data_IF_066941123374
#
_entry.id   IF_066941123374
#
_cell.length_a   1.000
_cell.length_b   1.000
_cell.length_c   1.000
_cell.angle_alpha   90.00
_cell.angle_beta   90.00
_cell.angle_gamma   90.00
#
_symmetry.space_group_name_H-M   'P 1'
#
loop_
_entity.id
_entity.type
_entity.pdbx_description
1 polymer ?
#
# COMPACT_ATOMS: atom_id res chain seq x y z
N UNK A 1 2.35 1.23 -13.62
CA UNK A 1 3.62 0.68 -13.20
C UNK A 1 4.76 0.92 -13.65
N UNK A 2 5.45 2.10 -13.43
CA UNK A 2 7.22 2.25 -13.70
C UNK A 2 8.32 1.53 -12.82
N UNK A 3 9.11 1.22 -13.43
CA UNK A 3 10.13 0.08 -12.91
C UNK A 3 11.57 0.91 -13.08
N UNK A 4 12.37 0.96 -12.01
CA UNK A 4 13.43 1.26 -12.21
C UNK A 4 14.48 0.31 -12.12
N UNK A 5 15.44 -0.03 -12.95
CA UNK A 5 16.83 -1.20 -13.66
C UNK A 5 17.61 -0.61 -12.71
N UNK A 6 17.69 0.63 -12.22
CA UNK A 6 18.77 0.88 -11.20
C UNK A 6 18.47 0.40 -9.82
N UNK A 7 17.52 0.40 -9.74
CA UNK A 7 16.16 -0.05 -8.04
C UNK A 7 16.67 -0.87 -8.11
N UNK A 8 15.84 -1.52 -8.95
CA UNK A 8 16.17 -3.47 -8.72
C UNK A 8 17.66 -3.97 -8.80
N UNK A 9 18.83 -3.23 -9.39
CA UNK A 9 19.84 -3.54 -8.93
C UNK A 9 20.53 -3.58 -7.98
N UNK A 10 19.90 -2.11 -7.36
CA UNK A 10 20.45 -2.37 -5.65
C UNK A 10 19.98 -3.14 -4.75
N UNK A 11 18.99 -4.17 -5.12
CA UNK A 11 19.10 -5.52 -4.52
C UNK A 11 20.09 -6.60 -4.17
N UNK A 12 20.98 -6.02 -5.34
CA UNK A 12 22.03 -7.23 -5.23
C UNK A 12 23.39 -6.15 -5.18
N UNK A 13 23.47 -5.10 -4.69
CA UNK A 13 24.52 -4.36 -4.26
C UNK A 13 25.28 -5.32 -3.04
N UNK A 14 26.37 -5.69 -2.82
CA UNK A 14 27.25 -6.76 -2.00
C UNK A 14 26.93 -7.58 -2.53
N UNK A 15 26.42 -8.23 -3.62
CA UNK A 15 26.84 -9.90 -4.09
C UNK A 15 28.10 -9.80 -4.64
N UNK A 16 28.76 -10.94 -4.18
CA UNK A 16 30.03 -10.92 -4.90
C UNK A 16 30.40 -12.25 -5.69
N UNK A 17 31.15 -12.46 -6.80
CA UNK A 17 31.46 -13.51 -7.49
C UNK A 17 30.28 -13.54 -8.93
N UNK A 18 30.44 -14.08 -9.73
CA UNK A 18 29.98 -14.33 -11.45
C UNK A 18 28.37 -14.11 -11.08
N UNK A 19 28.24 -12.90 -11.93
CA UNK A 19 26.56 -12.79 -12.06
C UNK A 19 26.45 -13.19 -13.69
N UNK A 20 26.00 -14.12 -13.93
CA UNK A 20 25.42 -14.25 -15.87
C UNK A 20 24.29 -13.93 -15.74
N UNK A 21 23.69 -12.89 -16.60
CA UNK A 21 22.83 -11.91 -16.72
C UNK A 21 22.12 -13.23 -17.09
N UNK A 22 22.05 -14.16 -17.96
CA UNK A 22 21.14 -15.37 -18.44
C UNK A 22 20.66 -15.63 -17.72
N UNK A 23 21.13 -16.41 -16.60
CA UNK A 23 20.70 -17.32 -15.57
C UNK A 23 20.20 -16.68 -14.28
N UNK A 24 21.02 -15.59 -14.18
CA UNK A 24 20.54 -14.80 -12.89
C UNK A 24 19.33 -13.85 -12.94
N UNK A 25 19.40 -13.11 -14.45
CA UNK A 25 18.02 -12.25 -14.42
C UNK A 25 17.08 -12.70 -15.52
N UNK A 26 17.76 -13.69 -16.56
CA UNK A 26 16.31 -14.04 -17.07
C UNK A 26 16.38 -15.59 -17.10
N UNK A 27 16.60 -16.53 -15.86
CA UNK A 27 16.41 -17.43 -15.12
C UNK A 27 16.68 -18.64 -16.45
N UNK A 28 17.94 -18.95 -16.89
CA UNK A 28 18.06 -19.28 -18.30
C UNK A 28 17.50 -19.50 -19.14
N UNK A 29 16.64 -18.52 -19.89
CA UNK A 29 15.79 -18.99 -20.63
C UNK A 29 17.01 -18.63 -21.81
N UNK A 30 16.03 -18.98 -23.33
CA UNK A 30 16.89 -19.45 -24.75
C UNK A 30 16.50 -17.52 -24.86
N UNK A 31 17.25 -16.55 -25.96
CA UNK A 31 17.21 -15.39 -26.22
C UNK A 31 15.38 -15.22 -26.74
N UNK A 32 15.00 -14.83 -26.74
CA UNK A 32 13.92 -14.24 -26.72
C UNK A 32 12.51 -14.68 -26.55
N UNK A 33 12.58 -15.63 -25.66
CA UNK A 33 11.40 -16.28 -25.07
C UNK A 33 11.11 -15.76 -22.90
N UNK A 34 11.72 -15.13 -23.06
CA UNK A 34 11.41 -14.25 -21.91
C UNK A 34 11.40 -12.52 -21.66
N UNK A 35 10.66 -12.18 -21.70
CA UNK A 35 10.57 -10.73 -21.66
C UNK A 35 11.14 -9.80 -20.32
N UNK A 36 12.62 -9.26 -20.55
CA UNK A 36 12.80 -8.98 -19.28
C UNK A 36 11.91 -7.96 -18.58
N UNK A 37 11.09 -7.22 -18.78
CA UNK A 37 10.02 -6.43 -18.07
C UNK A 37 9.59 -7.26 -17.23
N UNK A 38 8.71 -8.75 -17.63
CA UNK A 38 8.61 -9.72 -16.48
C UNK A 38 9.59 -10.50 -15.58
N UNK A 39 10.52 -10.32 -15.54
CA UNK A 39 11.71 -10.47 -14.84
C UNK A 39 11.82 -9.20 -13.82
N UNK A 40 12.30 -8.71 -14.70
CA UNK A 40 12.35 -7.54 -13.68
C UNK A 40 10.94 -7.12 -12.53
N UNK A 41 9.75 -7.38 -13.24
CA UNK A 41 8.78 -7.45 -12.47
C UNK A 41 8.73 -8.49 -11.17
N UNK A 42 8.87 -9.52 -11.43
CA UNK A 42 9.15 -10.58 -10.76
C UNK A 42 10.39 -10.08 -9.45
N UNK A 43 11.39 -9.39 -9.81
CA UNK A 43 12.58 -9.45 -9.13
C UNK A 43 12.28 -8.44 -8.28
N UNK A 44 11.65 -7.37 -9.00
CA UNK A 44 11.31 -6.58 -7.73
C UNK A 44 9.97 -6.24 -6.62
N UNK A 45 9.19 -7.35 -7.27
CA UNK A 45 8.24 -8.12 -6.45
C UNK A 45 8.17 -8.58 -4.96
N UNK A 46 7.37 -8.04 -3.71
CA UNK A 46 8.04 -8.31 -2.52
C UNK A 46 6.57 -8.40 -2.02
N UNK A 47 6.01 -9.32 -0.74
CA UNK A 47 5.44 -9.37 0.06
C UNK A 47 5.98 -8.54 1.47
N UNK A 48 4.94 -7.57 2.01
CA UNK A 48 5.68 -7.25 3.20
C UNK A 48 4.83 -7.55 4.51
N UNK A 49 4.89 -8.05 5.44
CA UNK A 49 3.87 -8.09 6.95
C UNK A 49 4.47 -7.78 7.90
N UNK A 50 4.10 -6.95 8.75
CA UNK A 50 4.54 -6.52 10.04
C UNK A 50 3.43 -5.85 11.20
N UNK A 51 3.53 -6.18 11.98
CA UNK A 51 2.67 -5.84 13.46
C UNK A 51 2.56 -4.13 13.55
N UNK A 52 1.57 -3.71 13.96
CA UNK A 52 1.92 -2.31 14.62
C UNK A 52 1.44 -2.44 16.00
N UNK A 53 1.79 -1.53 17.36
CA UNK A 53 1.32 -1.27 18.48
C UNK A 53 1.57 -0.02 19.01
N UNK A 54 0.52 0.17 19.21
CA UNK A 54 0.50 1.61 19.56
C UNK A 54 -0.42 1.39 20.77
N UNK A 55 0.31 1.86 22.22
CA UNK A 55 -0.85 1.77 23.42
C UNK A 55 -1.60 0.70 23.31
N UNK A 56 -3.00 0.83 23.94
CA UNK A 56 -3.93 -0.62 23.21
C UNK A 56 -4.04 -0.79 22.18
N UNK A 57 -4.23 -0.51 21.16
CA UNK A 57 -4.27 -0.31 19.69
C UNK A 57 -2.91 -1.59 19.32
N UNK A 58 -3.62 -2.72 18.42
CA UNK A 58 -2.70 -3.19 17.65
C UNK A 58 -3.51 -3.45 16.63
N UNK A 59 -2.37 -3.76 15.37
CA UNK A 59 -3.01 -4.13 13.85
C UNK A 59 -2.06 -4.53 13.17
N UNK A 60 -2.24 -5.14 11.57
CA UNK A 60 -0.79 -5.99 10.99
C UNK A 60 -1.03 -5.46 10.06
N UNK A 61 0.05 -4.95 9.60
CA UNK A 61 0.02 -4.03 8.00
C UNK A 61 0.60 -5.35 6.54
N UNK A 62 0.18 -5.40 5.86
CA UNK A 62 -0.04 -5.82 4.95
C UNK A 62 -0.13 -5.47 3.12
N UNK A 63 0.65 -5.91 2.51
CA UNK A 63 0.54 -5.48 1.11
C UNK A 63 1.79 -6.39 0.12
N UNK A 64 1.47 -6.00 -1.27
CA UNK A 64 2.42 -6.62 -2.15
C UNK A 64 3.41 -5.01 -2.43
N UNK A 65 4.38 -4.81 -2.99
CA UNK A 65 4.74 -3.74 -3.79
C UNK A 65 6.09 -4.65 -4.48
N UNK A 66 5.49 -3.75 -5.82
CA UNK A 66 6.46 -3.96 -6.55
C UNK A 66 7.06 -2.91 -7.84
N UNK A 67 8.51 -2.16 -6.98
CA UNK A 67 8.72 -1.00 -6.96
C UNK A 67 8.16 0.32 -6.22
N UNK A 68 7.19 1.24 -7.45
CA UNK A 68 6.79 1.75 -6.48
C UNK A 68 5.34 2.19 -6.71
N UNK A 69 4.85 0.42 -7.21
CA UNK A 69 3.20 -0.08 -7.16
C UNK A 69 3.07 -0.64 -6.01
N UNK A 70 2.15 -0.29 -4.91
CA UNK A 70 1.92 -0.96 -3.87
C UNK A 70 0.63 -1.32 -3.84
N UNK A 71 0.47 -2.81 -3.31
CA UNK A 71 -1.03 -3.43 -3.92
C UNK A 71 -1.47 -3.85 -2.86
N UNK A 72 -2.66 -3.62 -1.97
CA UNK A 72 -3.18 -4.74 -1.32
C UNK A 72 -4.77 -5.52 -1.57
N UNK A 73 -4.50 -6.61 -2.09
CA UNK A 73 -5.45 -7.32 -1.87
C UNK A 73 -6.34 -7.81 -0.49
N UNK A 74 -7.75 -7.42 -0.54
CA UNK A 74 -9.19 -6.91 0.57
C UNK A 74 -9.90 -7.96 -0.16
N UNK A 75 -10.20 -8.54 1.44
CA UNK A 75 -11.43 -9.50 1.75
C UNK A 75 -12.57 -8.83 1.88
N UNK A 76 -13.45 -8.64 1.01
CA UNK A 76 -14.56 -7.57 2.00
C UNK A 76 -15.79 -9.05 2.20
N UNK A 77 -16.55 -8.98 3.34
CA UNK A 77 -17.46 -9.91 4.07
C UNK A 77 -18.71 -9.33 4.56
N UNK A 78 -19.50 -9.02 3.48
CA UNK A 78 -20.62 -8.17 4.12
C UNK A 78 -21.47 -8.90 4.93
N UNK A 79 -22.08 -8.45 6.14
CA UNK A 79 -23.27 -8.98 6.55
C UNK A 79 -24.74 -8.99 6.31
N UNK A 80 -25.42 -9.98 6.43
CA UNK A 80 -26.88 -10.65 5.81
C UNK A 80 -27.48 -9.06 5.73
N UNK A 81 -28.07 -9.17 4.39
CA UNK A 81 -29.02 -7.98 3.91
C UNK A 81 -28.33 -6.88 3.20
N UNK A 82 -26.97 -7.15 3.49
CA UNK A 82 -26.52 -6.12 2.13
C UNK A 82 -25.98 -6.80 0.80
N UNK A 83 -26.95 -6.15 0.14
CA UNK A 83 -27.28 -6.59 -1.52
C UNK A 83 -25.81 -6.00 -1.98
N UNK A 84 -25.74 -7.24 -3.04
CA UNK A 84 -24.57 -7.32 -3.99
C UNK A 84 -24.61 -5.79 -4.92
N UNK A 85 -25.73 -5.26 -5.19
CA UNK A 85 -25.49 -3.93 -5.88
C UNK A 85 -24.91 -2.81 -5.07
N UNK A 86 -25.27 -3.05 -3.94
CA UNK A 86 -24.84 -1.75 -2.68
C UNK A 86 -23.19 -2.27 -2.27
N UNK A 87 -23.01 -3.30 -2.05
CA UNK A 87 -21.24 -4.17 -2.34
C UNK A 87 -20.64 -3.47 -4.07
N UNK A 88 -21.16 -3.49 -4.55
CA UNK A 88 -20.12 -2.87 -6.14
C UNK A 88 -20.14 -1.32 -6.10
N UNK A 89 -21.56 -0.38 -5.21
CA UNK A 89 -21.19 0.71 -5.21
C UNK A 89 -20.05 1.42 -4.27
N UNK A 90 -20.28 0.50 -3.03
CA UNK A 90 -19.22 0.56 -1.91
C UNK A 90 -17.83 0.33 -2.33
N UNK A 91 -17.15 -0.72 -3.32
CA UNK A 91 -16.29 -1.20 -3.73
C UNK A 91 -15.62 0.14 -5.05
N UNK A 92 -16.76 0.50 -5.92
CA UNK A 92 -16.07 1.40 -6.38
C UNK A 92 -15.54 2.87 -5.77
N UNK A 93 -16.85 3.20 -4.84
CA UNK A 93 -17.07 4.51 -3.77
C UNK A 93 -15.13 4.29 -3.23
N UNK A 94 -14.86 2.83 -2.75
CA UNK A 94 -13.82 3.26 -1.44
C UNK A 94 -12.51 3.05 -2.68
N UNK A 95 -12.82 2.29 -3.41
CA UNK A 95 -11.51 1.99 -4.21
C UNK A 95 -11.10 3.58 -4.70
N UNK A 96 -11.90 4.11 -5.40
CA UNK A 96 -11.52 5.69 -5.87
C UNK A 96 -11.03 6.27 -4.89
N UNK A 97 -11.73 6.52 -3.81
CA UNK A 97 -11.19 7.40 -2.54
C UNK A 97 -10.18 6.96 -2.40
N UNK A 98 -9.74 6.06 -2.07
CA UNK A 98 -8.22 5.69 -1.66
C UNK A 98 -7.29 5.58 -2.67
N UNK A 99 -7.31 5.09 -3.95
CA UNK A 99 -6.87 5.37 -5.06
C UNK A 99 -6.46 7.16 -5.39
N UNK A 100 -7.17 7.93 -5.19
CA UNK A 100 -7.04 9.52 -5.45
C UNK A 100 -6.51 10.43 -4.19
N UNK A 101 -6.85 9.18 -2.62
CA UNK A 101 -5.97 10.05 -1.69
C UNK A 101 -4.90 9.40 -1.89
N UNK A 102 -4.14 8.40 -2.12
CA UNK A 102 -2.83 7.47 -1.54
C UNK A 102 -1.99 8.21 -3.30
N UNK A 103 -2.68 7.47 -4.24
CA UNK A 103 -1.90 7.67 -5.55
C UNK A 103 -1.40 8.84 -6.35
N UNK A 104 -0.36 8.80 -6.72
CA UNK A 104 0.55 10.33 -7.34
C UNK A 104 0.23 10.95 -6.52
N UNK A 105 0.74 10.82 -5.18
CA UNK A 105 1.02 12.20 -4.51
C UNK A 105 3.08 12.49 -4.38
N UNK A 106 3.43 11.25 -4.34
CA UNK A 106 4.84 11.46 -4.17
C UNK A 106 5.21 10.52 -5.11
N UNK A 107 6.71 10.65 -5.68
CA UNK A 107 7.40 9.26 -6.15
C UNK A 107 8.21 9.15 -5.88
N UNK A 108 8.98 7.81 -6.03
CA UNK A 108 10.34 7.37 -5.45
C UNK A 108 11.21 7.83 -6.85
N UNK A 109 12.70 7.58 -6.11
CA UNK A 109 13.14 8.28 -6.97
C UNK A 109 14.95 8.39 -6.25
N UNK A 110 16.00 8.78 -7.15
CA UNK A 110 17.65 9.17 -6.56
C UNK A 110 18.03 10.42 -7.71
N UNK A 111 19.12 10.99 -7.28
CA UNK A 111 19.58 11.92 -8.04
C UNK A 111 20.10 11.27 -9.08
N UNK A 112 19.80 11.60 -10.27
CA UNK A 112 20.48 10.74 -11.89
C UNK A 112 19.21 9.72 -11.74
N UNK A 113 18.39 9.34 -11.36
CA UNK A 113 17.30 8.59 -11.83
C UNK A 113 15.89 9.41 -12.05
N UNK A 114 14.96 8.94 -13.37
CA UNK A 114 13.46 9.43 -13.37
C UNK A 114 12.92 8.85 -12.22
N UNK A 115 12.13 9.98 -11.94
CA UNK A 115 11.29 10.30 -10.63
C UNK A 115 9.88 8.63 -11.05
N UNK A 116 9.23 7.77 -10.34
CA UNK A 116 8.50 6.84 -10.46
C UNK A 116 7.32 7.22 -9.20
N UNK A 117 6.03 7.70 -9.79
CA UNK A 117 5.08 7.98 -8.86
C UNK A 117 5.01 6.74 -8.31
N UNK A 118 4.78 6.68 -7.27
CA UNK A 118 3.48 6.20 -5.98
C UNK A 118 2.51 5.44 -6.46
N UNK A 119 1.91 4.12 -6.84
CA UNK A 119 1.03 3.96 -7.24
C UNK A 119 0.36 2.91 -6.19
N UNK A 120 -1.16 3.49 -5.85
CA UNK A 120 -1.53 2.43 -4.67
C UNK A 120 -2.81 1.97 -5.10
N UNK A 121 -3.28 0.38 -5.49
CA UNK A 121 -3.66 -0.19 -5.90
C UNK A 121 -4.50 -0.94 -4.75
N UNK A 122 -6.19 -1.11 -4.98
CA UNK A 122 -6.95 -1.84 -4.17
C UNK A 122 -6.94 -2.81 -4.80
N UNK A 123 -6.93 -4.22 -4.77
CA UNK A 123 -7.53 -5.67 -5.08
C UNK A 123 -8.56 -6.07 -3.89
N UNK A 124 -9.91 -6.17 -4.38
CA UNK A 124 -10.89 -6.53 -4.24
C UNK A 124 -10.94 -8.26 -4.61
N UNK A 125 -10.61 -8.89 -3.18
CA UNK A 125 -9.99 -10.82 -3.15
C UNK A 125 -11.43 -11.76 -2.95
N UNK A 126 -11.22 -12.68 -3.09
CA UNK A 126 -11.85 -14.05 -2.19
C UNK A 126 -11.00 -14.93 -1.97
N UNK A 127 -9.86 -14.87 -2.15
CA UNK A 127 -8.70 -15.99 -1.87
C UNK A 127 -7.55 -15.54 -1.58
N UNK A 128 -6.65 -15.70 -0.85
CA UNK A 128 -5.26 -14.94 -0.05
C UNK A 128 -5.07 -13.19 0.02
N UNK A 129 -6.17 -12.87 0.78
CA UNK A 129 -5.94 -11.41 0.85
C UNK A 129 -4.82 -11.09 1.94
N UNK A 130 -4.24 -10.09 2.01
CA UNK A 130 -3.75 -9.54 2.44
C UNK A 130 -4.52 -9.03 4.17
N UNK A 131 -5.51 -8.22 3.82
CA UNK A 131 -6.82 -8.26 5.27
C UNK A 131 -7.83 -8.53 4.51
N UNK A 132 -8.42 -9.26 5.82
CA UNK A 132 -10.07 -9.59 5.52
C UNK A 132 -10.97 -8.33 6.49
N UNK A 133 -11.96 -7.52 5.72
CA UNK A 133 -12.92 -6.45 6.56
C UNK A 133 -14.30 -7.10 6.39
N UNK A 134 -14.87 -7.06 7.47
CA UNK A 134 -16.39 -7.03 7.58
C UNK A 134 -16.64 -5.91 6.94
N UNK A 135 -17.77 -5.70 6.55
CA UNK A 135 -18.85 -4.78 6.17
C UNK A 135 -20.24 -4.66 6.79
N UNK A 136 -20.65 -3.30 7.53
CA UNK A 136 -21.61 -3.76 8.57
C UNK A 136 -22.27 -2.55 8.03
N UNK A 137 -23.81 -2.60 7.88
CA UNK A 137 -24.80 -1.38 7.54
C UNK A 137 -24.36 -0.20 8.50
N UNK A 138 -24.16 1.04 8.16
CA UNK A 138 -23.98 1.83 8.92
C UNK A 138 -25.25 2.79 8.96
N UNK A 139 -25.29 4.48 9.55
CA UNK A 139 -23.40 4.82 10.22
C UNK A 139 -23.37 3.85 11.14
N UNK A 140 -21.76 3.34 11.98
CA UNK A 140 -20.99 2.50 12.74
C UNK A 140 -19.63 3.56 12.93
N UNK A 141 -18.63 3.06 13.90
CA UNK A 141 -17.57 3.41 13.91
C UNK A 141 -16.84 2.54 12.90
N UNK A 142 -15.54 2.61 11.78
CA UNK A 142 -14.85 1.95 10.90
C UNK A 142 -13.90 1.64 11.78
N UNK A 143 -13.01 0.29 11.26
CA UNK A 143 -11.84 0.37 11.69
C UNK A 143 -11.14 -0.43 10.79
N UNK A 144 -9.64 -0.64 10.80
CA UNK A 144 -8.95 -1.74 9.48
C UNK A 144 -9.73 -3.06 9.63
N UNK A 145 -10.20 -3.52 10.57
CA UNK A 145 -10.74 -5.03 10.29
C UNK A 145 -12.67 -4.61 10.31
N UNK A 146 -13.26 -3.25 10.04
CA UNK A 146 -14.77 -3.11 10.20
C UNK A 146 -14.85 -2.06 9.59
N UNK A 147 -15.41 -1.88 8.67
CA UNK A 147 -15.97 -0.82 7.16
C UNK A 147 -17.85 -0.83 7.24
N UNK A 148 -18.07 0.34 7.38
CA UNK A 148 -19.30 0.69 7.48
C UNK A 148 -20.07 1.01 5.98
N UNK A 149 -21.24 0.41 5.65
CA UNK A 149 -22.19 0.93 4.11
C UNK A 149 -22.49 2.57 3.93
N UNK A 150 -22.60 3.31 5.58
CA UNK A 150 -22.30 4.50 5.08
C UNK A 150 -20.86 5.80 4.98
N UNK A 151 -19.50 4.96 5.07
CA UNK A 151 -18.56 5.34 4.89
C UNK A 151 -18.00 6.45 3.54
N UNK A 152 -17.33 7.05 3.54
CA UNK A 152 -17.01 7.86 2.54
C UNK A 152 -15.62 6.97 1.72
N UNK A 153 -15.46 7.65 0.71
CA UNK A 153 -13.94 7.32 0.47
C UNK A 153 -12.97 7.53 1.26
N UNK A 154 -13.12 8.78 1.72
CA UNK A 154 -12.13 9.55 2.45
C UNK A 154 -11.71 8.55 3.73
N UNK A 155 -13.20 7.78 4.35
CA UNK A 155 -13.00 7.20 5.71
C UNK A 155 -11.84 5.85 5.21
N UNK A 156 -12.78 5.19 4.14
CA UNK A 156 -11.88 4.34 3.27
C UNK A 156 -10.42 4.18 2.97
N UNK A 157 -9.77 5.03 2.97
CA UNK A 157 -8.59 5.90 2.69
C UNK A 157 -8.06 5.76 4.15
N UNK A 158 -8.62 6.32 4.96
CA UNK A 158 -7.87 6.46 6.40
C UNK A 158 -7.46 4.94 6.73
N UNK A 159 -8.86 3.89 6.87
CA UNK A 159 -8.84 2.60 7.10
C UNK A 159 -7.83 1.85 6.50
N UNK A 160 -7.26 2.12 5.22
CA UNK A 160 -6.27 1.73 3.71
C UNK A 160 -4.69 1.94 4.47
N UNK A 161 -4.73 3.59 4.89
CA UNK A 161 -3.42 3.72 5.77
C UNK A 161 -3.20 2.95 7.03
N UNK A 162 -4.11 2.57 8.12
CA UNK A 162 -3.41 1.01 8.49
C UNK A 162 -3.36 -0.05 8.35
N UNK A 163 -3.91 -0.46 6.76
CA UNK A 163 -3.41 -1.43 5.55
C UNK A 163 -2.01 -1.16 5.58
N UNK A 164 -1.64 -0.13 5.43
CA UNK A 164 0.37 0.10 4.89
C UNK A 164 0.72 0.19 6.12
N UNK A 165 0.60 0.82 7.23
CA UNK A 165 1.30 0.38 8.43
C UNK A 165 1.25 1.85 8.80
N UNK A 166 0.63 2.70 8.69
CA UNK A 166 0.20 3.76 9.76
C UNK A 166 -0.25 3.98 10.83
N UNK A 167 -0.16 4.46 12.02
CA UNK A 167 -0.93 4.52 12.95
C UNK A 167 -1.88 6.06 12.98
N UNK A 168 -2.99 5.72 13.42
CA UNK A 168 -3.50 7.16 13.95
C UNK A 168 -3.08 8.48 13.94
N UNK A 169 -3.63 9.52 14.12
CA UNK A 169 -3.11 10.64 14.19
C UNK A 169 -3.80 11.58 14.77
N UNK A 170 -5.09 11.46 15.16
CA UNK A 170 -6.05 11.92 16.25
C UNK A 170 -5.40 11.72 17.86
N UNK A 171 -6.24 12.50 18.46
CA UNK A 171 -5.93 12.80 19.73
C UNK A 171 -6.99 11.79 20.62
N UNK A 172 -6.28 11.08 21.10
CA UNK A 172 -7.47 9.58 21.85
C UNK A 172 -6.70 9.21 23.71
N UNK A 173 -8.11 9.78 24.58
CA UNK A 173 -7.74 9.62 25.90
C UNK A 173 -7.37 7.69 26.00
N UNK A 174 -7.18 6.86 24.99
CA UNK A 174 -6.86 5.70 25.04
C UNK A 174 -5.49 5.83 24.75
N UNK A 175 -4.84 6.43 24.07
CA UNK A 175 -3.24 6.89 23.64
C UNK A 175 -2.81 7.93 23.91
N UNK A 176 -2.49 8.48 25.15
CA UNK A 176 -1.83 9.85 25.29
C UNK A 176 -0.72 10.44 24.95
N UNK A 177 0.00 8.76 24.74
CA UNK A 177 1.51 9.16 24.19
C UNK A 177 1.77 9.00 22.65
N UNK A 178 0.53 9.02 21.81
CA UNK A 178 -0.03 8.73 20.50
C UNK A 178 1.22 10.42 19.94
N UNK A 179 2.33 10.07 18.79
CA UNK A 179 2.88 10.78 17.83
C UNK A 179 3.39 10.81 16.86
N UNK A 180 2.70 11.58 15.86
CA UNK A 180 2.20 12.52 15.67
C UNK A 180 0.95 12.72 15.96
N UNK A 181 0.06 14.17 16.78
CA UNK A 181 -1.46 14.30 16.92
C UNK A 181 -1.71 15.94 15.93
N UNK A 182 -3.11 15.49 15.52
CA UNK A 182 -3.79 17.03 14.89
C UNK A 182 -2.88 17.31 13.55
N UNK A 183 -2.71 16.39 13.14
CA UNK A 183 -1.52 16.45 11.36
C UNK A 183 -2.33 17.41 10.59
N UNK A 184 -3.53 16.97 10.63
CA UNK A 184 -4.33 17.63 9.35
C UNK A 184 -4.19 16.42 8.00
N UNK A 185 -3.54 15.36 7.95
CA UNK A 185 -3.43 14.17 7.77
C UNK A 185 -4.39 13.39 7.26
N UNK A 186 -4.60 12.63 6.28
CA UNK A 186 -5.47 11.52 5.74
C UNK A 186 -5.61 10.76 7.15
N UNK A 187 -4.18 10.48 7.87
CA UNK A 187 -4.15 9.22 9.40
C UNK A 187 -4.98 10.24 10.71
N UNK A 188 -5.29 11.43 10.66
CA UNK A 188 -5.87 12.69 11.43
C UNK A 188 -7.17 12.61 11.73
N UNK A 189 -7.91 13.47 10.26
CA UNK A 189 -9.25 13.81 9.74
C UNK A 189 -9.99 13.45 8.70
N UNK A 190 -9.19 12.44 8.02
CA UNK A 190 -9.81 11.74 7.07
C UNK A 190 -9.32 12.48 5.47
N UNK A 191 -8.89 13.69 5.44
CA UNK A 191 -8.31 14.63 4.66
C UNK A 191 -7.24 14.12 3.52
N UNK A 192 -7.57 14.24 2.01
CA UNK A 192 -6.56 14.28 1.50
C UNK A 192 -5.26 14.56 1.45
N UNK A 193 -4.57 15.13 2.51
CA UNK A 193 -3.10 15.35 3.06
C UNK A 193 -2.55 14.24 3.41
N UNK A 194 -1.58 13.56 2.49
CA UNK A 194 -0.48 13.19 2.69
C UNK A 194 0.85 13.09 2.54
N UNK A 195 1.45 13.44 4.16
CA UNK A 195 2.76 14.21 3.71
C UNK A 195 3.58 13.15 3.17
N UNK A 196 5.09 13.28 2.96
CA UNK A 196 6.11 12.57 2.87
C UNK A 196 6.52 11.66 3.74
N UNK A 197 6.41 11.65 4.91
CA UNK A 197 6.64 10.69 6.06
C UNK A 197 6.30 9.30 6.05
N UNK A 198 4.51 9.48 4.91
CA UNK A 198 4.30 8.28 5.26
C UNK A 198 4.37 7.25 4.23
N UNK A 199 5.38 8.50 3.59
CA UNK A 199 5.80 7.29 1.91
C UNK A 199 7.12 6.45 2.28
N UNK A 200 7.71 6.99 3.56
CA UNK A 200 9.60 6.88 3.19
C UNK A 200 9.61 5.67 3.40
N UNK A 201 8.75 4.45 4.35
CA UNK A 201 8.66 2.96 4.15
C UNK A 201 8.92 2.39 3.01
N UNK A 202 7.79 2.82 1.88
CA UNK A 202 8.09 2.07 0.42
C UNK A 202 8.84 2.73 -0.33
N UNK A 203 9.69 4.35 -0.05
CA UNK A 203 11.09 4.08 -0.38
C UNK A 203 12.43 3.82 0.27
N UNK A 204 12.16 2.95 1.27
CA UNK A 204 13.47 2.55 1.82
C UNK A 204 13.43 0.93 1.53
N UNK A 205 11.67 0.44 1.38
CA UNK A 205 11.57 -1.13 0.79
C UNK A 205 12.55 -1.39 -0.34
N UNK A 206 12.82 -0.29 -1.15
CA UNK A 206 12.75 -0.36 -2.47
C UNK A 206 14.54 0.27 -2.56
N UNK A 207 15.39 0.89 -1.26
CA UNK A 207 16.38 1.83 -1.22
C UNK A 207 16.11 2.60 -2.45
N UNK A 208 14.91 3.67 -2.62
CA UNK A 208 15.69 4.65 -3.19
C UNK A 208 15.07 5.83 -1.73
N UNK A 209 14.57 6.75 -2.61
CA UNK A 209 13.83 8.29 -1.66
C UNK A 209 13.03 8.93 -2.19
N UNK A 210 11.70 8.88 -1.14
CA UNK A 210 10.74 9.74 -1.66
C UNK A 210 11.29 11.44 -2.03
N UNK A 211 10.43 11.47 -2.92
CA UNK A 211 10.71 13.01 -3.78
C UNK A 211 9.62 13.76 -4.24
N UNK A 212 9.54 14.70 -4.18
CA UNK A 212 7.87 15.76 -5.44
C UNK A 212 7.95 15.14 -6.68
N UNK A 213 6.49 15.47 -7.32
CA UNK A 213 6.28 15.21 -8.41
C UNK A 213 5.98 16.26 -8.98
#
# INVERSE_FOLDING_TARGET
MALSTRGIARHYLGVTGHINTRSTILGGAAAGTVSLRNRLVTLARREFTFALSECIYSSTAAFEQTWSSIRVRIQLNPDAGITAATMNGLRTTWENGIETTWGNRWALGRTGEGACPLEFEVQWVTASPHHTVRVQTGPARSNVTTWDTADTGGVAAHEFGHMLGHPDEYTDSNCPTRNPVNTGTVMDNNSANVPQRLMTRFADNVGSSVVAI
#
